data_IF_949050938329
#
_entry.id   IF_949050938329
#
_cell.length_a   1.000
_cell.length_b   1.000
_cell.length_c   1.000
_cell.angle_alpha   90.00
_cell.angle_beta   90.00
_cell.angle_gamma   90.00
#
_symmetry.space_group_name_H-M   'P 1'
#
loop_
_entity.id
_entity.type
_entity.pdbx_description
1 polymer ?
#
# COMPACT_ATOMS: atom_id res chain seq x y z
N UNK A 1 -18.26 -14.27 4.23
CA UNK A 1 -17.23 -13.25 3.78
C UNK A 1 -16.51 -12.43 4.94
N UNK A 2 -15.04 -12.63 4.10
CA UNK A 2 -13.65 -12.51 5.42
C UNK A 2 -14.03 -10.82 4.91
N UNK A 3 -14.21 -10.11 6.11
CA UNK A 3 -13.98 -8.55 5.79
C UNK A 3 -12.57 -8.18 6.03
N UNK A 4 -12.13 -7.12 5.80
CA UNK A 4 -10.32 -6.28 6.34
C UNK A 4 -11.18 -6.02 7.53
N UNK A 5 -10.11 -5.99 8.75
CA UNK A 5 -10.41 -5.06 9.87
C UNK A 5 -9.90 -3.80 9.77
N UNK A 6 -10.79 -3.19 10.18
CA UNK A 6 -10.32 -1.64 10.56
C UNK A 6 -8.79 -1.39 10.66
N UNK A 7 -8.50 -0.19 10.35
CA UNK A 7 -6.68 0.25 10.38
C UNK A 7 -6.49 0.02 12.03
N UNK A 8 -7.23 0.57 12.67
CA UNK A 8 -7.27 0.75 14.35
C UNK A 8 -7.23 -0.72 15.03
N UNK A 9 -7.93 -1.67 14.20
CA UNK A 9 -7.55 -3.22 14.40
C UNK A 9 -6.68 -4.32 13.67
N UNK A 10 -6.21 -3.78 13.02
CA UNK A 10 -5.68 -4.45 11.81
C UNK A 10 -4.19 -4.53 12.52
N UNK A 11 -3.62 -5.99 12.71
CA UNK A 11 -2.57 -6.64 13.20
C UNK A 11 -1.57 -6.12 13.11
N UNK A 12 -1.16 -5.81 11.70
CA UNK A 12 0.16 -4.88 11.32
C UNK A 12 0.14 -3.73 11.49
N UNK A 13 -1.03 -2.78 11.42
CA UNK A 13 -0.75 -1.25 11.96
C UNK A 13 -0.71 -1.29 13.29
N UNK A 14 -1.12 -2.29 14.19
CA UNK A 14 -1.00 -1.90 15.74
C UNK A 14 0.37 -3.05 16.08
N UNK A 15 0.89 -3.68 15.45
CA UNK A 15 2.41 -4.17 15.55
C UNK A 15 3.18 -2.50 15.13
N UNK A 16 3.23 -2.34 13.87
CA UNK A 16 3.80 -0.99 13.19
C UNK A 16 3.95 0.02 14.57
N UNK A 17 2.25 0.55 15.10
CA UNK A 17 2.24 1.29 16.37
C UNK A 17 3.29 1.32 17.69
N UNK A 18 3.32 -0.55 18.08
CA UNK A 18 4.53 -0.67 19.27
C UNK A 18 5.55 -0.66 18.72
N UNK A 19 5.91 -0.63 17.67
CA UNK A 19 7.40 -1.12 17.03
C UNK A 19 7.78 0.58 17.17
N UNK A 20 7.00 1.77 16.81
CA UNK A 20 7.72 3.36 17.13
C UNK A 20 7.45 3.36 18.58
N UNK A 21 6.78 2.73 19.38
CA UNK A 21 7.44 3.20 20.77
C UNK A 21 7.60 2.64 21.30
N UNK A 22 8.43 1.01 21.26
CA UNK A 22 9.48 0.10 21.60
C UNK A 22 10.70 1.07 21.42
N UNK A 23 10.86 2.09 19.81
CA UNK A 23 12.22 2.78 19.78
C UNK A 23 11.69 3.58 20.86
N UNK A 24 10.90 4.59 20.76
CA UNK A 24 11.16 5.64 21.36
C UNK A 24 11.56 5.23 22.91
N UNK A 25 11.48 4.29 23.63
CA UNK A 25 11.56 3.97 24.44
C UNK A 25 13.36 3.57 24.57
N UNK A 26 13.43 3.02 23.66
CA UNK A 26 14.98 2.21 23.50
C UNK A 26 16.17 3.53 22.89
N UNK A 27 15.56 4.58 22.11
CA UNK A 27 16.34 5.88 22.05
C UNK A 27 16.59 6.31 23.20
N UNK A 28 15.32 6.62 24.18
CA UNK A 28 15.45 7.32 25.16
C UNK A 28 16.31 6.88 26.10
N UNK A 29 16.49 5.41 26.49
CA UNK A 29 17.41 4.75 27.22
C UNK A 29 18.93 4.94 26.89
N UNK A 30 19.06 4.80 25.39
CA UNK A 30 20.62 4.66 25.09
C UNK A 30 21.12 6.19 25.38
N UNK A 31 19.90 7.48 25.16
CA UNK A 31 20.71 8.63 25.21
C UNK A 31 20.87 8.90 27.02
N UNK A 32 20.28 8.16 28.18
CA UNK A 32 20.20 8.32 29.65
C UNK A 32 21.73 7.49 30.02
N UNK A 33 21.91 6.47 29.33
CA UNK A 33 23.19 5.67 29.72
C UNK A 33 24.75 6.61 29.57
N UNK A 34 24.41 6.90 30.46
CA UNK A 34 26.38 7.38 30.78
C UNK A 34 27.24 7.13 30.68
N UNK A 35 27.38 5.05 30.43
CA UNK A 35 28.12 4.18 30.51
C UNK A 35 28.68 3.56 28.99
N UNK A 36 28.47 4.34 27.94
CA UNK A 36 28.40 4.62 26.86
C UNK A 36 28.94 5.55 26.00
N UNK A 37 30.17 5.47 25.35
CA UNK A 37 30.90 6.33 24.72
C UNK A 37 29.98 7.18 23.61
N UNK A 38 30.26 8.24 23.38
CA UNK A 38 29.66 8.74 22.29
C UNK A 38 29.13 7.88 20.82
N UNK A 39 30.28 7.47 20.66
CA UNK A 39 30.27 6.65 19.32
C UNK A 39 29.65 5.21 19.43
N UNK A 40 29.67 4.72 20.61
CA UNK A 40 28.86 3.50 20.95
C UNK A 40 27.43 3.95 20.77
N UNK A 41 27.11 4.87 21.59
CA UNK A 41 25.51 5.78 21.58
C UNK A 41 25.47 5.68 19.96
N UNK A 42 25.84 6.40 19.01
CA UNK A 42 25.34 6.84 18.20
C UNK A 42 25.18 5.18 16.87
N UNK A 43 26.44 4.50 17.23
CA UNK A 43 25.81 3.13 16.78
C UNK A 43 24.63 2.27 17.11
N UNK A 44 24.94 2.30 18.25
CA UNK A 44 23.37 1.49 18.68
C UNK A 44 21.62 1.97 18.37
N UNK A 45 22.11 3.63 18.55
CA UNK A 45 21.08 4.64 18.16
C UNK A 45 20.56 4.37 16.22
N UNK A 46 21.74 4.28 16.00
CA UNK A 46 21.46 3.83 14.15
C UNK A 46 20.98 2.49 14.04
N UNK A 47 21.37 1.50 14.82
CA UNK A 47 20.71 -0.10 14.49
C UNK A 47 19.60 0.25 14.66
N UNK A 48 19.10 0.63 16.05
CA UNK A 48 17.37 0.34 16.28
C UNK A 48 16.67 1.01 15.33
N UNK A 49 17.25 2.57 15.03
CA UNK A 49 16.46 2.83 13.25
C UNK A 49 16.33 2.48 12.34
N UNK A 50 17.10 1.09 11.94
CA UNK A 50 17.26 0.30 11.42
C UNK A 50 16.68 -0.31 11.66
N UNK A 51 16.45 -1.37 12.79
CA UNK A 51 15.98 -2.25 13.28
C UNK A 51 14.09 -1.69 13.22
N UNK A 52 14.00 -0.39 13.45
CA UNK A 52 12.31 -0.07 13.33
C UNK A 52 12.33 -0.12 12.27
N UNK A 53 12.70 -0.08 11.26
CA UNK A 53 12.23 0.48 9.69
C UNK A 53 12.22 -0.76 8.61
N UNK A 54 13.68 -1.59 9.36
CA UNK A 54 13.29 -2.95 8.60
C UNK A 54 11.72 -3.69 9.40
N UNK A 55 11.35 -3.78 10.37
CA UNK A 55 10.18 -3.81 11.25
C UNK A 55 8.92 -3.18 9.97
N UNK A 56 8.90 -2.03 10.73
CA UNK A 56 7.81 -1.19 9.50
C UNK A 56 7.77 -2.05 8.23
N UNK A 57 8.65 -2.12 7.46
CA UNK A 57 8.78 -2.39 6.11
C UNK A 57 8.33 -3.79 6.02
N UNK A 58 8.20 -4.37 6.69
CA UNK A 58 7.83 -6.31 6.72
C UNK A 58 6.64 -6.02 7.24
N UNK A 59 5.98 -5.44 8.04
CA UNK A 59 4.23 -4.90 8.48
C UNK A 59 3.86 -4.53 7.57
N UNK A 60 4.54 -3.62 6.71
CA UNK A 60 3.83 -2.44 5.89
C UNK A 60 2.94 -3.76 4.09
N UNK A 61 4.32 -4.52 3.87
CA UNK A 61 4.22 -5.49 2.80
C UNK A 61 3.17 -6.00 3.10
N UNK A 62 2.84 -6.61 4.49
CA UNK A 62 2.09 -8.07 5.19
C UNK A 62 0.71 -7.56 4.94
N UNK A 63 0.32 -6.07 5.31
CA UNK A 63 -0.97 -5.51 4.90
C UNK A 63 -1.13 -5.78 3.77
N UNK A 64 -0.08 -4.87 2.86
CA UNK A 64 -0.71 -4.46 1.79
C UNK A 64 -0.44 -5.54 0.32
N UNK A 65 -0.18 -6.90 0.81
CA UNK A 65 -0.28 -8.02 0.48
C UNK A 65 -1.78 -8.39 0.66
N UNK A 66 -2.07 -8.49 2.26
CA UNK A 66 -3.61 -8.80 2.60
C UNK A 66 -4.31 -8.03 1.54
N UNK A 67 -4.17 -6.19 1.59
CA UNK A 67 -5.41 -5.38 0.99
C UNK A 67 -5.29 -5.63 -0.61
N UNK A 68 -4.22 -6.42 -1.43
CA UNK A 68 -4.25 -6.95 -2.44
C UNK A 68 -4.62 -8.21 -2.33
N UNK A 69 -4.94 -9.05 -1.60
CA UNK A 69 -5.66 -10.54 -1.89
C UNK A 69 -6.47 -10.33 -1.68
N UNK A 70 -7.44 -9.40 -0.96
CA UNK A 70 -9.30 -8.98 -0.67
C UNK A 70 -9.47 -8.50 -1.55
N UNK A 71 -8.61 -7.04 -2.16
CA UNK A 71 -9.33 -6.36 -3.78
C UNK A 71 -9.64 -8.01 -5.05
N UNK A 72 -8.48 -8.74 -5.32
CA UNK A 72 -8.48 -9.91 -5.83
C UNK A 72 -10.23 -10.59 -5.86
N UNK A 73 -10.15 -11.05 -4.43
CA UNK A 73 -11.27 -11.62 -4.12
C UNK A 73 -12.52 -11.24 -4.58
N UNK A 74 -12.56 -9.53 -3.49
CA UNK A 74 -13.41 -8.56 -4.60
C UNK A 74 -14.12 -8.41 -5.66
N UNK A 75 -12.70 -8.38 -6.50
CA UNK A 75 -12.66 -8.24 -7.81
C UNK A 75 -13.31 -9.09 -8.45
N UNK A 76 -13.32 -10.56 -8.25
CA UNK A 76 -13.54 -11.17 -9.10
C UNK A 76 -15.58 -11.37 -8.89
N UNK A 77 -15.99 -10.94 -7.82
CA UNK A 77 -17.32 -10.84 -7.94
C UNK A 77 -18.13 -9.63 -8.79
N UNK A 78 -17.08 -8.28 -8.82
CA UNK A 78 -17.17 -7.00 -10.07
C UNK A 78 -17.66 -7.55 -11.66
N UNK A 79 -18.78 -7.69 -12.15
CA UNK A 79 -18.75 -7.93 -13.52
C UNK A 79 -17.45 -6.74 -14.29
N UNK A 80 -16.34 -6.29 -14.05
CA UNK A 80 -15.78 -5.55 -14.91
C UNK A 80 -15.17 -6.28 -15.91
N UNK A 81 -14.50 -5.13 -17.15
CA UNK A 81 -13.91 -6.23 -18.30
C UNK A 81 -14.89 -6.72 -19.06
N UNK A 82 -14.31 -7.92 -20.00
CA UNK A 82 -14.98 -8.21 -20.83
C UNK A 82 -15.32 -9.75 -20.52
N UNK A 83 -15.20 -10.11 -19.68
CA UNK A 83 -15.65 -11.94 -18.98
C UNK A 83 -15.22 -12.83 -19.92
N UNK A 84 -13.54 -12.96 -19.84
CA UNK A 84 -13.14 -14.43 -20.29
C UNK A 84 -13.28 -15.34 -20.09
N UNK A 85 -13.66 -16.56 -20.24
CA UNK A 85 -13.22 -17.61 -19.29
C UNK A 85 -11.89 -18.25 -19.53
N UNK A 86 -11.56 -18.95 -18.41
CA UNK A 86 -10.68 -19.88 -18.13
C UNK A 86 -10.35 -20.49 -19.22
N UNK A 87 -9.20 -20.61 -19.93
CA UNK A 87 -8.77 -21.55 -21.20
C UNK A 87 -9.50 -21.15 -22.31
N UNK A 88 -10.37 -20.08 -22.77
CA UNK A 88 -10.70 -19.44 -23.96
C UNK A 88 -9.37 -19.65 -24.63
N UNK A 89 -9.79 -20.06 -26.36
CA UNK A 89 -8.56 -19.84 -27.13
C UNK A 89 -8.03 -18.40 -27.36
N UNK A 90 -6.84 -18.33 -27.76
CA UNK A 90 -6.13 -16.84 -27.84
C UNK A 90 -6.72 -16.23 -29.01
N UNK A 91 -7.69 -16.46 -30.16
CA UNK A 91 -8.59 -15.90 -31.21
C UNK A 91 -10.11 -15.48 -30.39
N UNK A 92 -10.34 -16.31 -29.43
CA UNK A 92 -11.88 -15.67 -28.84
C UNK A 92 -11.43 -14.89 -28.33
N UNK A 93 -10.42 -15.13 -27.09
CA UNK A 93 -10.03 -13.97 -26.54
C UNK A 93 -9.67 -12.54 -27.24
N UNK A 94 -9.50 -12.60 -28.32
CA UNK A 94 -9.19 -11.59 -28.96
C UNK A 94 -10.58 -10.94 -28.95
N UNK A 95 -11.39 -12.15 -30.29
CA UNK A 95 -13.04 -11.82 -30.57
C UNK A 95 -13.50 -10.61 -29.39
N UNK A 96 -13.73 -11.50 -28.10
CA UNK A 96 -14.44 -10.86 -26.72
C UNK A 96 -13.98 -9.93 -26.61
N UNK A 97 -12.34 -9.46 -26.31
CA UNK A 97 -11.76 -8.63 -26.05
C UNK A 97 -12.15 -6.98 -27.43
N UNK A 98 -11.94 -7.18 -28.49
CA UNK A 98 -12.80 -6.03 -29.11
C UNK A 98 -13.81 -6.37 -28.91
N UNK A 99 -15.24 -6.99 -28.92
CA UNK A 99 -16.54 -6.60 -28.64
C UNK A 99 -16.81 -5.79 -27.28
N UNK A 100 -15.91 -6.19 -26.09
CA UNK A 100 -15.99 -5.30 -25.19
C UNK A 100 -15.54 -3.76 -24.91
N UNK A 101 -13.97 -3.79 -25.90
CA UNK A 101 -13.77 -2.43 -26.37
C UNK A 101 -14.54 -1.52 -26.97
N UNK A 102 -15.30 -2.18 -27.86
CA UNK A 102 -15.86 -1.57 -28.89
C UNK A 102 -17.46 -0.86 -28.01
N UNK A 103 -18.08 -1.81 -27.18
CA UNK A 103 -18.71 -1.22 -26.23
C UNK A 103 -18.29 -0.22 -25.94
N UNK A 104 -16.79 -0.67 -24.69
CA UNK A 104 -16.68 0.40 -23.96
C UNK A 104 -16.44 2.18 -24.43
N UNK A 105 -15.81 1.86 -25.60
CA UNK A 105 -15.73 2.89 -26.60
C UNK A 105 -16.85 4.06 -26.78
N UNK A 106 -18.06 3.02 -27.08
CA UNK A 106 -19.45 3.44 -27.24
C UNK A 106 -20.05 4.30 -26.11
N UNK A 107 -19.68 3.20 -25.00
CA UNK A 107 -20.50 3.80 -23.51
C UNK A 107 -19.89 4.94 -23.33
N UNK A 108 -18.63 5.46 -23.40
CA UNK A 108 -17.72 6.67 -22.88
C UNK A 108 -18.03 7.99 -23.49
N UNK A 109 -18.72 7.48 -25.21
CA UNK A 109 -19.33 8.79 -25.33
C UNK A 109 -20.24 8.82 -25.30
N UNK A 110 -21.43 8.44 -24.52
CA UNK A 110 -22.87 8.71 -23.96
C UNK A 110 -22.76 9.32 -22.69
N UNK A 111 -23.94 10.37 -23.23
CA UNK A 111 -24.83 10.76 -21.62
C UNK A 111 -25.44 10.34 -20.90
N UNK A 112 -25.49 10.78 -19.63
CA UNK A 112 -26.16 10.02 -18.16
C UNK A 112 -27.22 9.62 -18.51
N UNK A 113 -28.03 10.12 -19.80
CA UNK A 113 -29.54 9.82 -19.34
C UNK A 113 -29.58 8.68 -20.81
N UNK A 114 -28.72 8.47 -21.61
CA UNK A 114 -28.28 7.33 -22.69
C UNK A 114 -27.85 6.33 -22.16
N UNK A 115 -26.65 6.17 -21.37
CA UNK A 115 -26.46 5.52 -20.49
C UNK A 115 -27.55 4.56 -19.72
N UNK A 116 -28.51 5.31 -18.98
CA UNK A 116 -29.38 4.66 -17.71
C UNK A 116 -30.04 3.80 -18.99
N UNK A 117 -30.87 4.08 -19.85
CA UNK A 117 -31.41 3.52 -21.12
C UNK A 117 -30.49 2.52 -21.74
N UNK A 118 -29.53 2.53 -22.26
CA UNK A 118 -28.56 1.55 -22.35
C UNK A 118 -28.11 0.27 -21.38
N UNK A 119 -28.32 0.70 -19.97
CA UNK A 119 -27.98 -0.12 -19.14
C UNK A 119 -29.34 -0.97 -19.00
N UNK A 120 -30.59 -0.52 -18.72
CA UNK A 120 -31.83 -1.07 -18.42
C UNK A 120 -32.35 -1.92 -19.81
N UNK A 121 -32.15 -1.79 -21.15
CA UNK A 121 -32.43 -1.88 -22.84
C UNK A 121 -31.34 -3.90 -22.18
N UNK A 122 -30.23 -3.10 -21.94
CA UNK A 122 -29.10 -4.23 -21.97
C UNK A 122 -29.40 -5.33 -20.62
N UNK A 123 -29.55 -4.57 -19.40
CA UNK A 123 -29.85 -6.04 -18.31
C UNK A 123 -31.70 -6.31 -18.97
N UNK A 124 -33.07 -6.17 -19.69
CA UNK A 124 -34.32 -6.75 -20.23
C UNK A 124 -33.50 -7.69 -21.38
N UNK A 125 -32.48 -7.72 -22.20
CA UNK A 125 -32.33 -8.37 -23.02
C UNK A 125 -30.86 -9.41 -22.57
N UNK A 126 -30.44 -9.13 -21.78
CA UNK A 126 -29.59 -10.14 -21.48
C UNK A 126 -27.89 -9.89 -22.28
N UNK A 127 -27.49 -8.63 -22.49
CA UNK A 127 -26.50 -7.96 -22.72
C UNK A 127 -25.48 -7.78 -22.03
N UNK A 128 -24.59 -8.90 -21.50
CA UNK A 128 -23.83 -8.57 -20.28
C UNK A 128 -22.71 -7.72 -20.90
N UNK A 129 -22.20 -7.94 -22.07
CA UNK A 129 -20.88 -6.98 -22.66
C UNK A 129 -21.11 -5.71 -22.66
N UNK A 130 -22.56 -4.93 -22.91
CA UNK A 130 -22.98 -3.85 -22.10
C UNK A 130 -22.92 -3.42 -21.17
N UNK A 131 -23.86 -4.48 -20.44
CA UNK A 131 -23.68 -3.88 -18.69
C UNK A 131 -22.52 -4.11 -18.10
N UNK A 132 -21.55 -4.85 -18.77
CA UNK A 132 -19.90 -4.59 -17.81
C UNK A 132 -19.36 -2.82 -18.70
N UNK A 133 -19.15 -2.77 -19.90
CA UNK A 133 -18.78 -1.86 -20.13
C UNK A 133 -19.32 -0.41 -19.61
N UNK A 134 -20.54 0.00 -19.49
CA UNK A 134 -21.27 0.66 -18.29
C UNK A 134 -20.96 0.64 -17.04
N UNK A 135 -20.54 -0.52 -16.27
CA UNK A 135 -20.60 -1.07 -14.89
C UNK A 135 -19.05 -0.24 -14.88
N UNK A 136 -17.78 -0.52 -15.87
CA UNK A 136 -16.82 -0.02 -15.67
C UNK A 136 -16.35 1.48 -16.00
N UNK A 137 -17.22 2.01 -16.52
CA UNK A 137 -17.02 3.60 -17.32
C UNK A 137 -17.33 4.08 -15.41
N UNK A 138 -18.83 3.42 -15.11
CA UNK A 138 -19.17 4.26 -14.05
C UNK A 138 -18.32 4.09 -13.31
N UNK A 139 -17.24 2.99 -12.45
CA UNK A 139 -16.34 2.98 -11.77
C UNK A 139 -15.11 3.67 -12.11
N UNK A 140 -14.22 3.60 -13.56
CA UNK A 140 -13.29 4.39 -13.77
C UNK A 140 -13.58 5.75 -13.81
N UNK A 141 -14.91 6.13 -14.07
CA UNK A 141 -14.78 7.66 -14.12
C UNK A 141 -15.19 8.25 -12.73
N UNK A 142 -15.65 7.51 -11.72
CA UNK A 142 -15.42 8.02 -10.40
C UNK A 142 -16.73 8.93 -9.90
N UNK A 143 -18.12 9.32 -11.24
CA UNK A 143 -18.78 10.15 -11.30
C UNK A 143 -20.26 10.13 -11.11
N UNK A 144 -20.70 8.94 -11.43
CA UNK A 144 -21.61 8.67 -11.90
C UNK A 144 -22.36 7.92 -10.69
N UNK A 145 -22.73 8.71 -9.35
CA UNK A 145 -23.87 8.03 -8.40
C UNK A 145 -25.19 7.82 -8.63
N UNK A 146 -25.52 8.80 -9.54
CA UNK A 146 -27.18 8.29 -10.06
C UNK A 146 -26.96 6.99 -10.93
N UNK A 147 -25.90 6.33 -11.55
CA UNK A 147 -25.77 5.53 -11.98
C UNK A 147 -25.91 4.05 -11.68
N UNK A 148 -25.01 4.23 -10.26
CA UNK A 148 -24.65 3.05 -8.84
C UNK A 148 -26.15 2.89 -8.19
N UNK A 149 -27.38 3.93 -8.78
CA UNK A 149 -28.69 3.91 -7.99
C UNK A 149 -29.58 3.28 -9.18
N UNK A 150 -29.24 3.43 -10.56
CA UNK A 150 -29.62 3.09 -11.54
C UNK A 150 -29.44 1.38 -11.66
N UNK A 151 -27.92 0.64 -11.71
CA UNK A 151 -27.76 -0.42 -11.29
C UNK A 151 -28.23 -1.05 -10.36
N UNK A 152 -28.09 -0.60 -8.76
CA UNK A 152 -28.71 -0.87 -7.56
C UNK A 152 -30.29 -1.26 -8.03
N UNK A 153 -31.10 -0.36 -8.73
CA UNK A 153 -32.64 -0.77 -8.90
C UNK A 153 -32.83 -2.12 -9.78
N UNK A 154 -31.66 -2.82 -10.94
CA UNK A 154 -31.92 -3.14 -11.62
C UNK A 154 -31.12 -4.78 -11.27
N UNK A 155 -29.88 -4.68 -10.45
CA UNK A 155 -29.59 -5.83 -9.42
C UNK A 155 -28.91 -5.39 -8.19
N UNK A 156 -29.46 -5.19 -6.82
CA UNK A 156 -29.10 -4.89 -5.84
C UNK A 156 -28.02 -5.27 -5.32
N UNK A 157 -27.30 -6.58 -5.27
CA UNK A 157 -26.13 -7.67 -5.14
C UNK A 157 -24.92 -7.15 -5.98
N UNK A 158 -25.24 -6.58 -7.16
CA UNK A 158 -24.07 -5.94 -8.07
C UNK A 158 -23.59 -4.45 -7.16
N UNK A 159 -24.49 -3.66 -7.30
CA UNK A 159 -23.76 -2.57 -6.41
C UNK A 159 -22.78 -2.97 -4.77
N UNK A 160 -23.90 -3.95 -3.77
CA UNK A 160 -22.64 -3.65 -3.14
C UNK A 160 -21.15 -4.45 -3.52
N UNK A 161 -21.34 -5.48 -4.36
CA UNK A 161 -20.20 -5.64 -5.02
C UNK A 161 -19.14 -4.35 -5.36
N UNK A 162 -19.88 -3.04 -5.94
CA UNK A 162 -19.15 -2.70 -6.75
C UNK A 162 -18.32 -1.54 -5.60
N UNK A 163 -19.20 -1.16 -3.87
CA UNK A 163 -18.86 -0.49 -3.27
C UNK A 163 -18.20 -1.41 -2.57
N UNK A 164 -17.99 -2.28 -2.30
CA UNK A 164 -17.25 -3.13 -1.52
C UNK A 164 -15.60 -3.23 -2.52
N UNK A 165 -15.34 -3.87 -3.79
CA UNK A 165 -14.27 -3.35 -4.46
C UNK A 165 -13.78 -1.99 -4.51
N UNK A 166 -14.50 -1.12 -4.61
CA UNK A 166 -14.24 0.77 -4.46
C UNK A 166 -13.22 0.80 -3.33
N UNK A 167 -14.07 0.26 -2.20
CA UNK A 167 -13.37 0.17 -1.07
C UNK A 167 -11.82 -0.43 -0.53
N UNK A 168 -12.09 -1.31 -1.68
CA UNK A 168 -10.85 -2.78 -1.45
C UNK A 168 -9.61 -1.60 -2.20
N UNK A 169 -9.95 -0.94 -3.32
CA UNK A 169 -9.15 -0.38 -4.27
C UNK A 169 -9.14 1.05 -3.48
N UNK A 170 -9.55 1.68 -2.69
CA UNK A 170 -9.03 3.18 -1.93
C UNK A 170 -7.83 2.40 -1.01
N UNK A 171 -8.17 1.09 -0.45
CA UNK A 171 -7.75 0.62 0.82
C UNK A 171 -5.97 0.36 0.10
N UNK A 172 -5.44 -0.73 -1.15
CA UNK A 172 -4.71 -0.91 -1.94
C UNK A 172 -3.77 0.27 -2.18
N UNK A 173 -4.28 1.50 -2.65
CA UNK A 173 -3.87 2.72 -3.19
C UNK A 173 -3.84 3.69 -1.66
N UNK A 174 -3.83 3.24 -0.23
CA UNK A 174 -3.72 3.84 0.52
C UNK A 174 -4.81 5.81 0.32
N UNK A 175 -5.82 5.52 -0.18
CA UNK A 175 -6.58 6.71 0.32
C UNK A 175 -7.70 6.55 1.14
N UNK A 176 -7.83 7.77 1.44
CA UNK A 176 -8.76 7.96 2.49
C UNK A 176 -8.42 7.91 3.91
N UNK A 177 -9.81 8.03 4.98
CA UNK A 177 -9.19 7.93 5.73
C UNK A 177 -8.50 7.10 6.93
N UNK A 178 -8.79 5.79 6.60
CA UNK A 178 -8.29 4.32 7.07
C UNK A 178 -6.28 4.09 5.75
N UNK A 179 -6.09 5.70 4.76
CA UNK A 179 -4.88 5.32 3.81
C UNK A 179 -4.24 6.51 4.88
N UNK A 180 -5.04 7.06 5.37
CA UNK A 180 -4.08 8.58 6.30
C UNK A 180 -3.73 7.60 7.87
N UNK A 181 -4.50 6.95 8.36
CA UNK A 181 -4.19 6.03 9.37
C UNK A 181 -2.97 5.42 9.32
N UNK A 182 -3.22 4.59 8.04
CA UNK A 182 -1.75 3.25 7.85
C UNK A 182 -0.66 4.39 7.85
N UNK A 183 -0.83 5.46 6.96
CA UNK A 183 0.59 6.02 6.26
C UNK A 183 1.11 6.61 7.95
N UNK A 184 0.68 7.06 8.51
CA UNK A 184 0.75 7.93 10.21
C UNK A 184 1.31 6.35 10.59
N UNK A 185 1.34 5.54 10.96
CA UNK A 185 1.39 4.16 11.55
C UNK A 185 2.62 3.41 10.73
N UNK A 186 3.46 3.62 9.49
CA UNK A 186 4.11 3.24 8.81
C UNK A 186 4.98 4.39 8.38
N UNK A 187 4.73 5.29 8.75
CA UNK A 187 5.87 6.68 8.42
C UNK A 187 7.41 6.38 9.75
N UNK A 188 8.03 6.40 8.90
CA UNK A 188 9.55 6.73 9.40
C UNK A 188 9.76 7.32 10.22
N UNK A 189 9.89 7.42 11.41
CA UNK A 189 10.67 8.48 12.18
C UNK A 189 12.05 9.38 11.66
N UNK A 190 11.99 10.68 11.26
CA UNK A 190 13.22 11.13 10.92
C UNK A 190 14.52 10.30 11.99
N UNK A 191 15.78 10.38 11.07
CA UNK A 191 16.73 9.86 11.60
C UNK A 191 17.54 10.85 12.80
N UNK A 192 17.59 10.21 13.76
CA UNK A 192 18.19 10.47 14.63
C UNK A 192 19.83 11.37 14.68
N UNK A 193 19.84 12.51 15.00
CA UNK A 193 21.17 13.29 14.86
C UNK A 193 22.55 12.19 15.63
N UNK A 194 22.24 11.80 16.14
CA UNK A 194 23.26 10.70 16.55
C UNK A 194 23.61 9.76 15.47
N UNK A 195 22.78 9.05 14.98
CA UNK A 195 23.10 8.05 13.74
C UNK A 195 23.45 8.91 12.31
N UNK A 196 23.43 10.29 12.33
CA UNK A 196 23.29 11.21 11.36
C UNK A 196 24.94 11.20 11.14
N UNK A 197 25.13 11.67 12.56
CA UNK A 197 27.20 11.73 12.63
C UNK A 197 27.64 10.69 12.82
N UNK A 198 27.34 9.43 13.16
CA UNK A 198 28.20 8.08 13.24
C UNK A 198 29.10 8.15 11.99
N UNK A 199 29.06 8.83 10.91
CA UNK A 199 30.57 8.47 9.65
C UNK A 199 31.79 9.64 10.50
N UNK A 200 31.40 10.75 10.99
CA UNK A 200 32.00 11.57 11.47
C UNK A 200 32.62 10.83 12.49
N UNK A 201 31.73 10.41 13.88
CA UNK A 201 32.85 9.65 14.82
C UNK A 201 33.28 8.61 14.60
N UNK A 202 33.00 7.76 13.50
CA UNK A 202 33.91 6.71 12.62
C UNK A 202 35.37 6.99 12.64
N UNK A 203 35.45 7.92 11.78
CA UNK A 203 36.49 9.21 11.24
C UNK A 203 37.47 9.31 12.25
N UNK A 204 36.91 9.99 13.44
CA UNK A 204 37.58 10.60 14.60
C UNK A 204 38.67 9.36 15.56
N UNK A 205 37.59 8.29 15.77
CA UNK A 205 38.14 6.91 16.35
C UNK A 205 39.50 6.42 15.68
N UNK A 206 38.88 6.03 14.19
CA UNK A 206 40.11 5.45 13.25
C UNK A 206 41.49 6.24 13.27
N UNK A 207 41.13 8.28 13.00
CA UNK A 207 42.29 8.63 13.35
C UNK A 207 42.79 8.67 14.93
N UNK A 208 42.34 8.72 15.91
CA UNK A 208 43.33 8.29 17.13
C UNK A 208 43.36 7.03 17.45
N UNK A 209 43.07 6.15 16.69
CA UNK A 209 43.99 4.67 17.07
C UNK A 209 45.04 4.61 15.86
N UNK A 210 45.04 5.49 14.96
CA UNK A 210 46.34 5.34 14.17
C UNK A 210 47.36 6.58 14.47
N UNK A 211 47.06 7.57 15.25
CA UNK A 211 48.13 8.38 16.45
C UNK A 211 48.51 7.58 17.47
N UNK A 212 47.98 6.43 18.54
CA UNK A 212 48.35 5.92 18.85
C UNK A 212 49.13 4.56 18.74
N UNK A 213 49.08 4.36 17.47
CA UNK A 213 49.57 3.36 16.97
C UNK A 213 51.49 3.78 16.70
N UNK A 214 51.28 4.80 15.79
CA UNK A 214 52.28 5.56 15.39
C UNK A 214 53.13 6.23 16.82
N UNK A 215 52.76 6.70 17.70
CA UNK A 215 53.22 6.79 18.84
C UNK A 215 54.50 5.20 20.12
N UNK A 216 53.95 4.34 19.59
CA UNK A 216 54.61 3.01 20.13
C UNK A 216 55.36 3.14 19.26
N UNK A 217 55.67 2.97 17.51
CA UNK A 217 56.18 2.14 16.69
C UNK A 217 57.74 3.46 17.44
N UNK A 218 57.14 4.96 17.05
CA UNK A 218 58.31 5.89 17.28
C UNK A 218 59.27 5.36 18.90
N UNK A 219 58.35 5.29 19.73
CA UNK A 219 59.21 4.93 20.80
C UNK A 219 59.68 3.37 21.20
N UNK A 220 59.55 2.94 20.45
CA UNK A 220 59.70 1.18 20.46
C UNK A 220 61.06 0.76 19.33
N UNK A 221 61.19 1.97 18.33
CA UNK A 221 62.65 1.73 17.46
C UNK A 221 63.59 2.50 17.86
N UNK A 222 63.68 3.65 19.03
CA UNK A 222 65.46 4.29 18.78
C UNK A 222 65.87 3.53 19.89
N UNK A 223 66.69 2.30 18.95
CA UNK A 223 67.78 1.68 19.88
C UNK A 223 68.82 2.12 18.94
#
# INVERSE_FOLDING_TARGET
MRTLPHANEDPDVLAARAYKQTYEATIHELRRDGTLSELERARRIDQAHKDLNASLNEHGNALHQRRIAYFQEVGARVKIGADIPEGTSPADKAVLMQAFMAALDRVRGMKLEDLEKTFREAARFGDDTTQRAIETVTIEEGGHSHMREVIRSVNPDRVAAIEEWTTARDLVENRGIEGSFTSQAFSSPRKPAEAVQLPTLEMHEQQRQKAVTHSYVTTAGGY
#
